data_IF_679488754920
#
_entry.id   IF_679488754920
#
_cell.length_a   1.000
_cell.length_b   1.000
_cell.length_c   1.000
_cell.angle_alpha   90.00
_cell.angle_beta   90.00
_cell.angle_gamma   90.00
#
_symmetry.space_group_name_H-M   'P 1'
#
loop_
_entity.id
_entity.type
_entity.pdbx_description
1 polymer ?
#
# COMPACT_ATOMS: atom_id res chain seq x y z
N UNK A 1 -1.91 -14.87 -24.32
CA UNK A 1 -2.10 -13.76 -24.12
C UNK A 1 -2.44 -14.38 -22.53
N UNK A 2 -1.74 -13.56 -21.23
CA UNK A 2 -1.59 -13.94 -19.68
C UNK A 2 -2.78 -14.06 -19.08
N UNK A 3 -3.06 -16.01 -18.49
CA UNK A 3 -4.38 -15.93 -17.84
C UNK A 3 -4.64 -14.91 -16.95
N UNK A 4 -5.71 -14.61 -17.06
CA UNK A 4 -6.90 -13.75 -16.31
C UNK A 4 -6.86 -14.03 -14.63
N UNK A 5 -7.53 -15.55 -14.43
CA UNK A 5 -8.53 -16.10 -13.55
C UNK A 5 -7.78 -16.93 -12.24
N UNK A 6 -7.37 -15.91 -11.30
CA UNK A 6 -6.93 -17.17 -9.93
C UNK A 6 -6.54 -15.52 -8.93
N UNK A 7 -6.47 -14.37 -8.81
CA UNK A 7 -5.85 -13.12 -8.23
C UNK A 7 -7.35 -13.04 -7.46
N UNK A 8 -6.63 -12.86 -6.31
CA UNK A 8 -8.07 -12.21 -4.95
C UNK A 8 -7.73 -10.69 -5.11
N UNK A 9 -8.39 -10.18 -4.62
CA UNK A 9 -8.08 -8.62 -5.22
C UNK A 9 -9.16 -8.10 -3.57
N UNK A 10 -8.61 -7.22 -2.67
CA UNK A 10 -8.84 -6.89 -1.45
C UNK A 10 -9.17 -5.04 -0.95
N UNK A 11 -10.04 -5.20 -1.03
CA UNK A 11 -10.40 -2.87 -1.36
C UNK A 11 -10.55 -2.78 0.05
N UNK A 12 -10.14 -1.57 0.21
CA UNK A 12 -10.65 -0.78 0.96
C UNK A 12 -11.04 0.72 1.01
N UNK A 13 -11.89 1.08 1.39
CA UNK A 13 -12.16 2.46 0.74
C UNK A 13 -12.74 3.74 1.95
N UNK A 14 -12.07 4.49 2.23
CA UNK A 14 -12.26 6.08 3.12
C UNK A 14 -13.31 6.56 2.51
N UNK A 15 -15.13 6.88 3.15
CA UNK A 15 -15.16 8.04 1.86
C UNK A 15 -15.27 9.36 2.65
N UNK A 16 -15.56 10.82 2.32
CA UNK A 16 -15.97 11.55 2.62
C UNK A 16 -14.57 12.27 3.72
N UNK A 17 -13.30 12.22 3.28
CA UNK A 17 -12.11 12.66 3.63
C UNK A 17 -11.95 14.15 3.93
N UNK A 18 -12.18 15.17 4.66
CA UNK A 18 -11.56 16.80 5.00
C UNK A 18 -10.91 16.88 4.11
N UNK A 19 -9.92 16.28 3.57
CA UNK A 19 -8.61 16.79 2.74
C UNK A 19 -8.76 17.10 0.88
N UNK A 20 -8.45 17.67 0.31
CA UNK A 20 -8.19 18.02 -0.97
C UNK A 20 -7.64 16.92 -1.46
N UNK A 21 -8.29 16.37 -2.38
CA UNK A 21 -7.30 15.25 -3.30
C UNK A 21 -6.05 15.44 -3.75
N UNK A 22 -5.62 16.33 -4.13
CA UNK A 22 -4.45 17.13 -5.18
C UNK A 22 -3.49 16.28 -3.51
N UNK A 23 -3.77 16.77 -2.21
CA UNK A 23 -2.55 16.98 -0.97
C UNK A 23 -2.77 14.99 -1.17
N UNK A 24 -3.08 14.17 -1.14
CA UNK A 24 -3.55 13.16 -0.75
C UNK A 24 -2.56 12.77 -1.93
N UNK A 25 -2.83 12.54 -3.36
CA UNK A 25 -2.07 12.50 -4.66
C UNK A 25 -0.61 12.52 -4.56
N UNK A 26 -0.21 13.70 -3.79
CA UNK A 26 1.16 13.88 -3.48
C UNK A 26 1.74 12.31 -2.30
N UNK A 27 1.37 11.91 -1.24
CA UNK A 27 1.73 11.49 -0.48
C UNK A 27 1.96 9.33 -1.55
N UNK A 28 0.60 9.40 -2.26
CA UNK A 28 0.60 8.12 -2.95
C UNK A 28 1.46 7.84 -4.00
N UNK A 29 1.91 9.09 -4.64
CA UNK A 29 3.34 9.28 -5.43
C UNK A 29 4.63 8.17 -4.89
N UNK A 30 4.84 8.04 -3.38
CA UNK A 30 5.78 7.83 -3.00
C UNK A 30 5.39 6.28 -2.12
N UNK A 31 4.29 5.44 -2.57
CA UNK A 31 4.17 4.70 -1.60
C UNK A 31 3.67 3.58 -2.88
N UNK A 32 3.34 3.70 -4.16
CA UNK A 32 2.51 3.17 -5.19
C UNK A 32 4.01 2.11 -5.48
N UNK A 33 5.25 2.19 -5.20
CA UNK A 33 6.43 1.20 -6.08
C UNK A 33 6.62 0.42 -4.97
N UNK A 34 5.60 0.41 -3.73
CA UNK A 34 6.36 -0.07 -2.47
C UNK A 34 5.55 -1.50 -2.14
N UNK A 35 5.91 -2.14 -1.88
CA UNK A 35 4.82 -3.52 -0.83
C UNK A 35 3.76 -2.93 0.11
N UNK A 36 2.77 -3.38 0.39
CA UNK A 36 1.70 -2.60 1.47
C UNK A 36 1.77 -2.43 2.81
N UNK A 37 3.09 -3.76 2.87
CA UNK A 37 3.60 -3.70 4.23
C UNK A 37 4.73 -2.51 4.55
N UNK A 38 5.44 -2.61 3.79
CA UNK A 38 6.89 -1.22 4.00
C UNK A 38 5.95 -0.17 3.73
N UNK A 39 5.00 -0.21 3.11
CA UNK A 39 4.53 1.37 2.79
C UNK A 39 3.74 1.69 4.53
N UNK A 40 3.00 0.48 5.11
CA UNK A 40 2.47 0.91 6.08
C UNK A 40 3.61 1.37 7.29
N UNK A 41 4.73 0.78 7.01
CA UNK A 41 6.05 1.65 8.38
C UNK A 41 6.52 2.81 7.33
N UNK A 42 6.25 3.01 6.71
CA UNK A 42 6.99 4.14 6.22
C UNK A 42 6.26 5.49 6.09
N UNK A 43 5.07 5.57 5.79
CA UNK A 43 3.84 6.57 5.91
C UNK A 43 4.19 7.01 7.05
N UNK A 44 4.34 6.95 8.65
CA UNK A 44 4.85 7.85 9.58
C UNK A 44 5.53 8.93 9.58
N UNK A 45 6.54 8.21 8.82
CA UNK A 45 7.69 9.76 8.76
C UNK A 45 7.06 10.56 7.34
N UNK A 46 6.38 10.35 6.81
CA UNK A 46 6.64 11.14 5.23
C UNK A 46 5.55 12.51 6.69
N UNK A 47 6.11 13.33 6.16
CA UNK A 47 6.09 14.90 6.45
C UNK A 47 4.49 15.70 5.92
N UNK A 48 3.90 14.59 5.83
CA UNK A 48 2.18 15.36 5.30
C UNK A 48 1.25 14.56 6.14
N UNK A 49 0.15 15.36 6.48
CA UNK A 49 -1.34 14.81 7.24
C UNK A 49 -2.08 13.93 6.52
N UNK A 50 -1.71 13.83 5.28
CA UNK A 50 -2.78 12.78 4.41
C UNK A 50 -1.78 11.33 5.23
N UNK A 51 -0.65 10.75 5.24
CA UNK A 51 0.26 9.94 5.54
C UNK A 51 -1.04 9.23 6.54
N UNK A 52 -1.28 10.03 7.72
CA UNK A 52 -2.22 9.10 8.50
C UNK A 52 -3.24 8.78 8.47
N UNK A 53 -3.94 9.21 7.32
CA UNK A 53 -5.68 8.44 6.69
C UNK A 53 -5.19 7.21 5.69
N UNK A 54 -3.85 7.56 4.84
CA UNK A 54 -3.43 7.14 3.88
C UNK A 54 -3.01 5.35 4.83
N UNK A 55 -2.76 5.21 5.82
CA UNK A 55 -2.12 4.39 6.43
C UNK A 55 -3.09 3.89 7.34
N UNK A 56 -4.32 4.57 7.15
CA UNK A 56 -5.16 3.29 8.24
C UNK A 56 -5.89 2.41 7.26
N UNK A 57 -6.28 2.98 5.88
CA UNK A 57 -6.83 2.40 4.84
C UNK A 57 -5.97 1.28 3.92
N UNK A 58 -4.90 1.16 3.90
CA UNK A 58 -3.95 0.34 3.59
C UNK A 58 -3.99 -0.98 4.83
N UNK A 59 -3.68 -0.23 5.74
CA UNK A 59 -4.38 -1.28 7.05
C UNK A 59 -5.05 -1.95 6.91
N UNK A 60 -6.19 -1.49 6.92
CA UNK A 60 -7.41 -2.21 6.63
C UNK A 60 -7.57 -3.02 5.31
N UNK A 61 -7.03 -2.47 4.48
CA UNK A 61 -7.09 -3.55 3.20
C UNK A 61 -6.55 -4.68 3.53
N UNK A 62 -4.92 -4.53 4.07
CA UNK A 62 -4.11 -5.99 4.53
C UNK A 62 -5.24 -6.66 5.68
N UNK A 63 -5.85 -6.11 6.93
CA UNK A 63 -6.23 -6.59 7.48
C UNK A 63 -7.64 -7.65 6.43
N UNK A 64 -8.20 -7.06 5.55
CA UNK A 64 -9.13 -8.21 4.88
C UNK A 64 -8.73 -9.34 4.28
N UNK A 65 -7.38 -9.03 3.68
CA UNK A 65 -6.52 -10.01 3.40
C UNK A 65 -6.02 -10.76 4.47
N UNK A 66 -5.56 -10.48 5.45
CA UNK A 66 -5.38 -11.78 6.47
C UNK A 66 -6.92 -12.56 6.91
N UNK A 67 -8.14 -11.86 6.48
CA UNK A 67 -9.13 -12.63 7.06
C UNK A 67 -9.11 -13.35 6.32
N UNK A 68 -8.96 -13.54 5.14
CA UNK A 68 -8.62 -14.25 4.54
C UNK A 68 -7.68 -15.39 3.95
N UNK A 69 -6.66 -15.44 4.98
CA UNK A 69 -5.99 -16.25 4.84
C UNK A 69 -4.83 -15.77 4.14
N UNK A 70 -4.56 -14.68 3.89
CA UNK A 70 -3.39 -14.52 2.65
C UNK A 70 -2.41 -13.62 3.19
N UNK A 71 -1.05 -14.14 3.27
CA UNK A 71 -0.04 -13.22 3.93
C UNK A 71 0.41 -11.97 3.54
N UNK A 72 0.61 -10.90 4.41
CA UNK A 72 1.53 -9.76 3.77
C UNK A 72 2.45 -9.39 2.84
N UNK A 73 3.32 -10.55 2.99
CA UNK A 73 3.77 -10.72 2.06
C UNK A 73 3.99 -10.54 0.43
N UNK A 74 2.81 -11.20 0.39
CA UNK A 74 1.97 -11.56 -0.90
C UNK A 74 1.15 -10.75 -1.56
N UNK A 75 0.86 -9.83 -1.21
CA UNK A 75 0.31 -8.56 -1.09
C UNK A 75 0.83 -7.36 -2.10
N UNK A 76 0.43 -6.73 -3.08
CA UNK A 76 0.76 -6.03 -3.97
C UNK A 76 -0.73 -4.55 -4.25
N UNK A 77 0.09 -3.14 -4.37
CA UNK A 77 -0.74 -2.30 -4.58
C UNK A 77 -1.59 -2.59 -6.00
N UNK A 78 -2.42 -3.04 -6.52
CA UNK A 78 -2.88 -3.10 -8.07
C UNK A 78 -3.63 -1.70 -8.31
N UNK A 79 -4.14 -0.80 -7.37
CA UNK A 79 -4.59 0.38 -7.71
C UNK A 79 -4.69 1.44 -6.52
N UNK A 80 -4.65 2.52 -6.09
CA UNK A 80 -4.51 3.14 -5.31
C UNK A 80 -5.16 4.61 -5.87
N UNK A 81 -6.29 4.67 -5.80
CA UNK A 81 -7.61 5.85 -6.33
C UNK A 81 -7.85 6.85 -5.18
N UNK A 82 -7.31 8.02 -5.76
CA UNK A 82 -8.23 9.25 -5.21
C UNK A 82 -9.08 10.38 -5.95
N UNK A 83 -9.99 9.82 -5.59
CA UNK A 83 -11.51 10.64 -6.04
C UNK A 83 -11.65 11.53 -5.54
N UNK A 84 -12.38 13.02 -6.22
CA UNK A 84 -12.52 14.11 -5.70
C UNK A 84 -14.03 13.03 -5.04
N UNK A 85 -14.92 13.88 -3.81
CA UNK A 85 -15.87 14.36 -3.28
C UNK A 85 -16.46 15.40 -3.07
N UNK A 86 -18.09 15.70 -2.74
CA UNK A 86 -18.67 16.90 -2.00
C UNK A 86 -17.60 17.91 -1.89
N UNK A 87 -18.14 18.90 -2.25
CA UNK A 87 -17.20 20.30 -2.23
C UNK A 87 -18.11 20.97 -1.33
N UNK A 88 -17.40 21.88 -0.02
CA UNK A 88 -18.46 22.27 0.57
C UNK A 88 -18.41 23.95 0.40
N UNK A 89 -19.15 24.53 -0.34
CA UNK A 89 -19.53 26.11 -0.20
C UNK A 89 -18.92 26.76 1.36
N UNK A 90 -17.94 27.44 1.25
CA UNK A 90 -17.74 28.20 2.28
C UNK A 90 -17.48 29.70 1.92
N UNK A 91 -17.28 30.98 2.96
CA UNK A 91 -16.17 32.14 2.45
C UNK A 91 -15.79 32.60 3.48
N UNK A 92 -15.14 33.78 3.62
CA UNK A 92 -14.12 34.68 4.55
C UNK A 92 -14.82 35.87 4.35
N UNK A 93 -15.05 36.89 5.12
CA UNK A 93 -15.71 38.07 4.97
C UNK A 93 -13.97 38.71 5.01
N UNK A 94 -13.81 40.11 4.11
CA UNK A 94 -12.69 40.74 4.20
C UNK A 94 -13.08 41.81 3.54
N UNK A 95 -12.12 43.08 3.60
CA UNK A 95 -12.28 44.74 3.52
C UNK A 95 -13.41 44.90 3.04
N UNK A 96 -14.47 46.27 3.79
CA UNK A 96 -15.52 46.65 2.59
C UNK A 96 -16.67 45.74 2.80
N UNK A 97 -16.97 44.65 3.43
CA UNK A 97 -18.43 44.07 3.45
C UNK A 97 -17.93 42.85 2.30
N UNK A 98 -17.11 42.53 1.82
CA UNK A 98 -16.88 41.65 0.74
C UNK A 98 -16.59 40.03 1.22
N UNK A 99 -17.10 38.89 0.75
CA UNK A 99 -17.19 37.95 0.82
C UNK A 99 -16.52 37.34 -0.43
N UNK A 100 -15.29 36.94 -0.11
CA UNK A 100 -14.70 35.62 -0.56
C UNK A 100 -15.05 34.29 -0.65
N UNK A 101 -15.42 33.25 -1.52
CA UNK A 101 -15.66 31.75 -1.64
C UNK A 101 -15.29 31.13 -1.79
N UNK A 102 -14.73 30.20 -0.74
CA UNK A 102 -14.04 29.00 -0.86
C UNK A 102 -14.39 27.66 -1.08
N UNK A 103 -14.08 27.05 -1.11
CA UNK A 103 -14.38 25.34 -1.20
C UNK A 103 -13.67 24.50 -0.19
N UNK A 104 -14.44 23.69 0.73
CA UNK A 104 -14.13 22.87 1.57
C UNK A 104 -13.86 21.50 0.43
N UNK A 105 -13.31 21.27 -0.08
CA UNK A 105 -13.14 20.16 -0.70
C UNK A 105 -12.70 18.83 0.11
N UNK A 106 -13.49 17.55 -0.55
CA UNK A 106 -13.30 16.45 0.37
C UNK A 106 -12.85 15.53 -0.79
N UNK A 107 -12.25 14.40 -0.12
CA UNK A 107 -12.10 12.78 -0.99
C UNK A 107 -12.21 12.16 -0.97
N UNK A 108 -12.31 11.17 -1.87
CA UNK A 108 -12.59 9.60 -1.41
C UNK A 108 -11.64 8.95 -1.89
N UNK A 109 -10.68 7.86 -0.79
CA UNK A 109 -9.34 6.86 -0.91
C UNK A 109 -9.81 5.94 -1.36
N UNK A 110 -9.71 5.13 -2.22
CA UNK A 110 -9.93 3.65 -2.24
C UNK A 110 -8.49 2.83 -2.67
N UNK A 111 -8.37 1.84 -2.19
CA UNK A 111 -6.87 1.23 -2.42
C UNK A 111 -7.57 -0.32 -2.35
N UNK A 112 -7.00 -0.88 -3.53
CA UNK A 112 -7.03 -2.65 -4.57
C UNK A 112 -6.12 -3.16 -4.18
N UNK A 113 -5.86 -4.31 -3.32
CA UNK A 113 -4.58 -5.24 -3.26
C UNK A 113 -4.79 -6.38 -4.02
N UNK A 114 -4.05 -7.25 -4.42
CA UNK A 114 -3.57 -8.23 -5.24
C UNK A 114 -2.73 -8.96 -4.50
N UNK A 115 -3.23 -10.43 -4.79
CA UNK A 115 -2.41 -11.30 -4.45
C UNK A 115 -1.66 -11.65 -5.50
N UNK A 116 0.04 -12.05 -5.46
CA UNK A 116 1.37 -12.10 -6.18
C UNK A 116 1.10 -13.47 -6.14
N UNK A 117 1.06 -14.88 -6.85
CA UNK A 117 1.18 -16.15 -7.26
C UNK A 117 2.90 -15.63 -7.00
N UNK A 118 3.62 -16.27 -5.79
CA UNK A 118 5.31 -16.54 -6.67
C UNK A 118 5.43 -17.83 -7.23
N UNK A 119 6.22 -17.58 -8.38
CA UNK A 119 6.65 -18.50 -9.29
C UNK A 119 7.20 -19.53 -7.99
N UNK A 120 6.66 -20.85 -7.92
CA UNK A 120 7.34 -22.05 -6.99
C UNK A 120 8.87 -21.81 -7.64
N UNK A 121 9.82 -21.34 -6.80
CA UNK A 121 10.90 -21.39 -6.70
C UNK A 121 11.08 -22.47 -6.52
N UNK A 122 11.25 -23.82 -6.79
CA UNK A 122 12.00 -25.40 -6.20
C UNK A 122 13.36 -25.03 -5.99
N UNK A 123 13.83 -24.70 -4.51
CA UNK A 123 14.88 -24.64 -4.12
C UNK A 123 15.40 -26.09 -3.97
N UNK A 124 16.23 -26.30 -4.50
CA UNK A 124 16.58 -27.49 -4.74
C UNK A 124 17.65 -27.93 -3.47
N UNK A 125 17.07 -29.01 -2.75
CA UNK A 125 17.94 -29.10 -1.16
C UNK A 125 18.43 -30.22 -1.26
N UNK A 126 19.30 -30.53 -2.61
CA UNK A 126 20.24 -31.85 -2.67
C UNK A 126 21.91 -31.40 -2.44
N UNK A 127 22.31 -30.44 -2.93
CA UNK A 127 24.08 -29.96 -3.47
C UNK A 127 24.52 -29.73 -1.93
N UNK A 128 24.21 -29.70 -0.34
CA UNK A 128 25.07 -28.75 0.15
C UNK A 128 25.62 -30.24 0.78
N UNK A 129 24.96 -31.84 1.37
CA UNK A 129 25.67 -32.75 2.00
C UNK A 129 26.56 -33.64 1.70
N UNK A 130 27.08 -33.62 0.53
CA UNK A 130 28.13 -34.66 -0.35
C UNK A 130 29.24 -34.09 0.15
N UNK A 131 29.53 -32.54 0.42
CA UNK A 131 31.09 -32.35 0.62
C UNK A 131 31.54 -31.92 1.92
N UNK A 132 31.14 -32.89 2.63
CA UNK A 132 31.72 -32.66 4.12
C UNK A 132 32.37 -33.88 4.95
N UNK A 133 32.18 -35.10 3.83
CA UNK A 133 32.60 -36.33 4.84
C UNK A 133 33.93 -36.94 3.76
N UNK A 134 34.46 -35.44 3.27
CA UNK A 134 35.69 -36.05 2.49
C UNK A 134 37.08 -35.49 2.66
N UNK A 135 37.27 -35.20 3.74
CA UNK A 135 38.81 -34.54 4.73
C UNK A 135 38.76 -34.67 6.13
N UNK A 136 38.97 -36.20 6.26
CA UNK A 136 39.38 -36.92 7.20
C UNK A 136 40.11 -38.32 7.32
N UNK A 137 41.62 -38.25 6.45
CA UNK A 137 42.45 -38.92 6.40
C UNK A 137 43.99 -38.72 6.01
N UNK A 138 44.87 -38.70 6.64
CA UNK A 138 46.34 -39.30 6.13
C UNK A 138 47.38 -38.14 6.22
N UNK A 139 47.85 -37.63 7.56
CA UNK A 139 49.02 -37.45 7.74
C UNK A 139 49.71 -37.62 9.23
N UNK A 140 50.24 -39.47 9.14
CA UNK A 140 51.12 -39.58 9.63
C UNK A 140 52.65 -39.30 9.15
N UNK A 141 53.30 -38.39 9.66
CA UNK A 141 54.73 -38.92 9.93
C UNK A 141 55.41 -37.59 11.84
#
# INVERSE_FOLDING_TARGET
MKNMNNQKEFKAIQKYLLMSPRKVRLVVGVIKKMKPAEAVEKLPFVQKRAAGDLSKVIKSAIAAAKAQGVSDTDLVFKEIQIGEGPRLKRGKPVSRGMWHPFKRRMSHIRVVLMTVEKPVVVEKTEKIEVKEKGEKNGAKS
#
